data_IF_559206842385
#
_entry.id   IF_559206842385
#
_cell.length_a   1.000
_cell.length_b   1.000
_cell.length_c   1.000
_cell.angle_alpha   90.00
_cell.angle_beta   90.00
_cell.angle_gamma   90.00
#
_symmetry.space_group_name_H-M   'P 1'
#
loop_
_entity.id
_entity.type
_entity.pdbx_description
1 polymer ?
#
# COMPACT_ATOMS: atom_id res chain seq x y z
N UNK A 1 4.76 29.83 8.71
CA UNK A 1 4.23 29.17 7.09
C UNK A 1 5.32 28.46 6.54
N UNK A 2 6.15 28.78 6.14
CA UNK A 2 7.30 27.70 5.64
C UNK A 2 7.67 26.18 6.10
N UNK A 3 7.44 26.11 7.75
CA UNK A 3 7.44 24.90 8.55
C UNK A 3 6.42 24.28 8.21
N UNK A 4 5.62 24.24 7.71
CA UNK A 4 4.35 23.62 7.54
C UNK A 4 4.17 22.84 5.75
N UNK A 5 4.54 23.69 4.75
CA UNK A 5 5.14 23.71 3.57
C UNK A 5 6.07 22.35 3.08
N UNK A 6 7.25 22.52 4.02
CA UNK A 6 7.96 21.79 4.12
C UNK A 6 7.55 20.61 4.99
N UNK A 7 6.96 20.77 5.94
CA UNK A 7 6.10 19.64 6.85
C UNK A 7 5.25 18.43 5.56
N UNK A 8 4.47 18.75 4.65
CA UNK A 8 4.09 18.24 3.80
C UNK A 8 4.47 17.53 2.84
N UNK A 9 5.29 18.37 2.30
CA UNK A 9 6.02 17.95 1.55
C UNK A 9 7.12 16.82 1.82
N UNK A 10 7.52 16.79 2.82
CA UNK A 10 8.43 15.58 3.34
C UNK A 10 7.69 14.44 3.12
N UNK A 11 6.29 14.77 4.43
CA UNK A 11 5.13 13.21 4.34
C UNK A 11 4.83 12.87 3.14
N UNK A 12 4.06 13.73 2.24
CA UNK A 12 3.59 13.46 0.67
C UNK A 12 4.92 12.61 0.03
N UNK A 13 6.32 13.36 0.14
CA UNK A 13 6.77 11.80 -0.40
C UNK A 13 7.33 10.78 0.20
N UNK A 14 7.26 10.63 1.36
CA UNK A 14 7.39 9.64 2.55
C UNK A 14 5.99 8.41 2.35
N UNK A 15 5.06 9.03 2.22
CA UNK A 15 4.23 8.48 2.07
C UNK A 15 3.89 7.67 0.18
N UNK A 16 4.28 8.53 -0.51
CA UNK A 16 4.48 8.07 -1.68
C UNK A 16 5.20 7.04 -2.05
N UNK A 17 6.63 6.99 -1.31
CA UNK A 17 7.34 6.37 -1.23
C UNK A 17 6.94 4.32 -0.67
N UNK A 18 6.54 4.93 0.94
CA UNK A 18 5.81 3.73 1.20
C UNK A 18 4.99 2.75 0.46
N UNK A 19 4.01 3.49 -0.22
CA UNK A 19 3.11 3.09 -1.02
C UNK A 19 3.67 1.88 -2.14
N UNK A 20 4.75 3.23 -3.00
CA UNK A 20 5.34 2.26 -3.85
C UNK A 20 6.38 0.96 -3.48
N UNK A 21 6.74 1.13 -2.42
CA UNK A 21 7.33 0.04 -1.56
C UNK A 21 6.85 -1.31 -1.25
N UNK A 22 5.64 -0.84 -0.80
CA UNK A 22 4.71 -2.41 -0.54
C UNK A 22 3.77 -3.09 -1.86
N UNK A 23 3.90 -1.44 -2.86
CA UNK A 23 3.16 -2.44 -3.86
C UNK A 23 4.41 -3.84 -4.61
N UNK A 24 5.87 -2.99 -4.98
CA UNK A 24 6.97 -4.05 -5.28
C UNK A 24 7.18 -5.11 -4.18
N UNK A 25 7.29 -4.97 -2.79
CA UNK A 25 7.03 -5.93 -2.01
C UNK A 25 5.48 -7.00 -2.39
N UNK A 26 4.90 -6.50 -2.63
CA UNK A 26 3.81 -7.61 -3.00
C UNK A 26 3.76 -8.05 -4.18
N UNK A 27 4.53 -7.53 -5.39
CA UNK A 27 4.79 -7.85 -7.04
C UNK A 27 5.85 -9.09 -6.98
N UNK A 28 6.87 -8.53 -6.17
CA UNK A 28 8.09 -9.29 -6.51
C UNK A 28 7.37 -10.83 -5.33
N UNK A 29 6.69 -11.15 -4.24
CA UNK A 29 6.54 -12.08 -3.64
C UNK A 29 5.54 -12.59 -4.18
N UNK A 30 4.57 -12.22 -4.92
CA UNK A 30 3.33 -13.09 -5.76
C UNK A 30 4.11 -13.54 -6.86
N UNK A 31 4.89 -13.11 -7.78
CA UNK A 31 5.42 -13.58 -8.85
C UNK A 31 6.34 -14.84 -8.49
N UNK A 32 7.45 -14.38 -7.16
CA UNK A 32 7.75 -15.88 -6.80
C UNK A 32 7.50 -16.79 -6.31
N UNK A 33 5.80 -16.32 -5.87
CA UNK A 33 5.30 -17.42 -5.19
C UNK A 33 4.38 -18.18 -6.75
N UNK A 34 4.62 -17.99 -8.11
CA UNK A 34 4.19 -18.35 -9.46
C UNK A 34 5.12 -19.55 -9.39
N UNK A 35 6.27 -19.21 -9.06
CA UNK A 35 7.13 -20.24 -9.60
C UNK A 35 7.56 -21.45 -8.68
N UNK A 36 6.60 -21.41 -7.43
CA UNK A 36 6.90 -22.77 -6.44
C UNK A 36 6.66 -23.72 -6.69
N UNK A 37 7.74 -24.93 -6.50
CA UNK A 37 7.53 -26.31 -6.41
C UNK A 37 5.95 -26.67 -6.00
N UNK A 38 5.02 -27.72 -6.50
CA UNK A 38 4.23 -28.59 -6.20
C UNK A 38 4.50 -28.96 -4.47
N UNK A 39 3.47 -28.64 -3.63
CA UNK A 39 3.86 -28.54 -2.08
C UNK A 39 4.67 -27.75 -1.29
N UNK A 40 5.36 -26.93 -1.57
CA UNK A 40 6.00 -25.85 -1.08
C UNK A 40 4.89 -24.91 -0.43
N UNK A 41 4.87 -23.64 0.54
CA UNK A 41 3.86 -22.58 1.24
C UNK A 41 4.74 -21.55 1.14
N UNK A 42 4.14 -20.35 0.27
CA UNK A 42 4.16 -19.31 -0.45
C UNK A 42 4.56 -18.33 1.28
N UNK A 43 5.76 -18.03 0.85
CA UNK A 43 6.02 -16.67 1.89
C UNK A 43 5.51 -15.55 2.22
N UNK A 44 4.34 -15.46 2.26
CA UNK A 44 3.60 -14.27 2.91
C UNK A 44 4.00 -13.62 4.55
N UNK A 45 4.94 -14.71 5.54
CA UNK A 45 5.21 -14.39 6.88
C UNK A 45 6.62 -13.52 6.76
N UNK A 46 7.22 -13.96 6.00
CA UNK A 46 8.19 -12.75 5.86
C UNK A 46 8.21 -11.94 5.12
N UNK A 47 7.19 -11.54 4.34
CA UNK A 47 7.08 -10.36 3.72
C UNK A 47 6.33 -9.06 5.08
N UNK A 48 5.64 -10.10 5.46
CA UNK A 48 5.14 -8.92 6.68
C UNK A 48 6.22 -8.71 7.65
N UNK A 49 7.09 -9.51 8.10
CA UNK A 49 7.98 -9.50 8.82
C UNK A 49 9.04 -8.16 8.74
N UNK A 50 9.28 -8.24 7.19
CA UNK A 50 10.54 -7.25 6.58
C UNK A 50 9.36 -5.96 6.53
N UNK A 51 8.05 -5.45 6.88
CA UNK A 51 7.59 -4.59 7.32
C UNK A 51 7.77 -3.75 8.11
N UNK A 52 7.80 -4.56 9.19
CA UNK A 52 8.15 -4.41 10.94
C UNK A 52 6.61 -4.37 11.48
N UNK A 53 5.38 -4.73 10.71
CA UNK A 53 4.33 -4.53 10.74
C UNK A 53 3.66 -5.69 11.87
N UNK A 54 4.55 -6.87 11.81
CA UNK A 54 3.90 -8.35 12.06
C UNK A 54 3.36 -8.23 13.53
N UNK A 55 3.18 -7.97 14.84
CA UNK A 55 3.16 -7.14 15.56
C UNK A 55 1.63 -6.93 15.65
N UNK A 56 1.42 -6.09 14.76
CA UNK A 56 0.10 -5.30 13.98
C UNK A 56 -0.68 -6.76 13.42
N UNK A 57 0.04 -6.87 12.65
CA UNK A 57 -0.84 -8.00 11.80
C UNK A 57 -1.23 -9.36 12.49
N UNK A 58 -0.60 -9.83 13.66
CA UNK A 58 -1.01 -10.79 14.19
C UNK A 58 -2.37 -9.93 15.43
N UNK A 59 -2.63 -8.84 16.02
CA UNK A 59 -4.02 -8.04 16.17
C UNK A 59 -5.22 -8.77 15.35
N UNK A 60 -4.83 -8.20 14.25
CA UNK A 60 -5.84 -8.23 13.26
C UNK A 60 -6.20 -9.68 12.19
N UNK A 61 -5.11 -10.29 12.40
CA UNK A 61 -5.28 -11.68 11.30
C UNK A 61 -4.67 -12.67 11.82
N UNK A 62 -5.44 -14.62 11.52
CA UNK A 62 -5.08 -15.58 11.88
C UNK A 62 -4.62 -15.90 10.83
N UNK A 63 -2.90 -16.57 10.74
CA UNK A 63 -2.49 -17.01 10.05
C UNK A 63 -2.02 -16.20 8.58
N UNK A 64 -0.81 -16.67 7.83
CA UNK A 64 -0.16 -15.85 6.50
C UNK A 64 -0.71 -16.12 5.35
N UNK A 65 -2.75 -16.25 5.11
CA UNK A 65 -2.58 -16.27 3.40
C UNK A 65 -2.30 -15.42 3.06
N UNK A 66 -2.20 -15.78 1.54
CA UNK A 66 -1.95 -14.53 0.58
C UNK A 66 -3.22 -13.45 0.48
N UNK A 67 -4.37 -13.57 0.43
CA UNK A 67 -5.30 -12.69 0.72
C UNK A 67 -5.17 -11.81 2.08
N UNK A 68 -5.13 -12.68 3.11
CA UNK A 68 -4.81 -12.19 4.47
C UNK A 68 -3.21 -10.56 4.17
N UNK A 69 -2.34 -11.41 3.94
CA UNK A 69 -1.27 -10.22 3.70
C UNK A 69 -1.48 -9.17 2.78
N UNK A 70 -2.00 -9.47 1.57
CA UNK A 70 -2.32 -8.29 0.53
C UNK A 70 -3.11 -7.71 0.95
N UNK A 71 -4.64 -7.85 1.88
CA UNK A 71 -5.62 -6.88 2.76
C UNK A 71 -5.18 -6.35 3.17
N UNK A 72 -3.78 -6.79 4.49
CA UNK A 72 -3.30 -6.02 5.13
C UNK A 72 -2.60 -5.30 4.66
N UNK A 73 -1.03 -5.41 3.93
CA UNK A 73 -0.06 -4.44 2.96
C UNK A 73 -1.15 -3.50 2.41
N UNK A 74 -1.93 -3.68 1.46
CA UNK A 74 -2.59 -2.71 0.42
C UNK A 74 -3.61 -2.00 0.86
N UNK A 75 -4.67 -2.96 1.58
CA UNK A 75 -6.50 -2.42 1.79
C UNK A 75 -6.86 -2.31 3.06
N UNK A 76 -6.25 -2.54 3.66
CA UNK A 76 -6.77 -2.48 5.37
C UNK A 76 -6.38 -1.24 6.00
N UNK A 77 -7.75 -0.35 6.22
CA UNK A 77 -7.32 0.64 7.06
C UNK A 77 -7.30 1.25 8.53
N UNK A 78 -7.16 -0.41 8.71
CA UNK A 78 -6.51 -0.26 10.32
C UNK A 78 -4.96 -0.66 10.73
N UNK A 79 -4.40 -0.51 9.39
CA UNK A 79 -2.84 -0.86 9.31
C UNK A 79 -2.34 0.68 8.68
N UNK A 80 -1.81 1.40 9.37
CA UNK A 80 -1.38 3.21 8.95
C UNK A 80 -0.52 3.04 8.00
N UNK A 81 -0.01 1.77 8.28
CA UNK A 81 1.31 2.10 6.56
C UNK A 81 0.71 1.17 5.48
N UNK A 82 -0.69 0.95 5.44
CA UNK A 82 -0.97 0.24 4.01
C UNK A 82 -0.71 0.95 2.86
N UNK A 83 -0.91 0.72 1.65
CA UNK A 83 -0.73 1.16 0.46
C UNK A 83 -2.30 2.35 0.27
N UNK A 84 -3.21 2.13 0.89
CA UNK A 84 -4.63 2.59 0.97
C UNK A 84 -4.39 4.13 1.91
N UNK A 85 -3.76 3.73 2.99
CA UNK A 85 -3.14 4.74 3.94
C UNK A 85 -2.53 5.84 3.76
N UNK A 86 -1.24 4.88 3.00
CA UNK A 86 -0.08 6.26 2.63
C UNK A 86 -0.79 6.93 1.28
N UNK A 87 -1.33 6.27 0.60
CA UNK A 87 -1.95 6.88 -0.76
C UNK A 87 -3.08 7.86 -0.09
N UNK A 88 -3.90 8.03 0.69
CA UNK A 88 -4.70 8.85 1.28
C UNK A 88 -3.99 9.89 1.98
N UNK A 89 -2.95 9.59 2.80
CA UNK A 89 -2.08 10.30 3.15
C UNK A 89 -1.43 11.50 2.47
N UNK A 90 -0.64 10.78 1.14
CA UNK A 90 0.17 11.19 0.43
C UNK A 90 -0.85 12.41 -0.14
N UNK A 91 -1.90 12.14 -0.75
CA UNK A 91 -3.09 12.64 -1.57
C UNK A 91 -3.30 14.33 -0.32
N UNK A 92 -3.70 13.53 0.80
CA UNK A 92 -4.17 15.15 1.74
C UNK A 92 -3.03 16.16 1.94
N UNK A 93 -1.49 15.29 1.84
CA UNK A 93 -0.84 16.50 1.90
C UNK A 93 -0.36 17.39 0.65
N UNK A 94 -0.33 16.43 -0.65
CA UNK A 94 -0.51 17.19 -1.62
C UNK A 94 -1.53 18.37 -1.85
N UNK A 95 -2.85 18.62 -1.47
CA UNK A 95 -3.90 19.01 -0.75
C UNK A 95 -3.54 19.92 -0.31
N UNK A 96 -2.92 20.48 0.59
CA UNK A 96 -2.34 21.13 1.54
C UNK A 96 -1.32 22.26 0.82
N UNK A 97 -0.48 21.51 -0.05
CA UNK A 97 0.76 22.68 -1.11
C UNK A 97 0.54 22.19 -2.27
N UNK A 98 -0.87 22.44 -2.63
CA UNK A 98 -1.23 22.47 -3.88
C UNK A 98 -0.45 23.23 -4.58
N UNK A 99 -0.03 24.48 -4.32
CA UNK A 99 0.33 25.58 -4.78
C UNK A 99 2.03 25.65 -5.02
N UNK A 100 2.62 24.62 -4.36
CA UNK A 100 4.40 23.96 -4.27
C UNK A 100 4.67 22.99 -5.06
N UNK A 101 3.29 22.39 -5.70
CA UNK A 101 3.27 20.98 -6.97
C UNK A 101 3.13 21.60 -7.84
N UNK A 102 3.26 20.78 -8.97
CA UNK A 102 2.99 20.68 -10.39
C UNK A 102 1.42 20.23 -10.46
N UNK A 103 1.20 20.66 -11.57
CA UNK A 103 -0.47 19.88 -11.71
C UNK A 103 -0.64 18.71 -11.93
N UNK A 104 0.27 17.83 -12.67
CA UNK A 104 0.10 16.83 -13.00
C UNK A 104 0.74 15.78 -11.40
N UNK A 105 1.30 16.21 -11.02
CA UNK A 105 1.51 15.42 -9.46
C UNK A 105 0.12 15.54 -8.93
N UNK A 106 -0.17 16.72 -8.50
CA UNK A 106 -1.75 16.86 -8.03
C UNK A 106 -2.65 15.28 -9.18
N UNK A 107 -2.80 15.65 -10.16
CA UNK A 107 -3.66 14.62 -10.86
C UNK A 107 -3.51 13.14 -10.65
N UNK A 108 -2.26 12.98 -11.30
CA UNK A 108 -1.31 11.56 -10.44
C UNK A 108 -1.98 11.38 -8.92
N UNK A 109 -1.70 12.13 -7.67
CA UNK A 109 -1.87 11.23 -6.61
C UNK A 109 -3.27 11.09 -6.05
N UNK A 110 -4.45 12.48 -6.94
CA UNK A 110 -6.00 12.04 -6.78
C UNK A 110 -6.45 10.78 -7.50
N UNK A 111 -5.85 10.54 -9.06
CA UNK A 111 -6.39 9.49 -9.52
C UNK A 111 -5.97 8.11 -8.91
N UNK A 112 -4.74 8.26 -8.13
CA UNK A 112 -4.32 7.27 -7.54
C UNK A 112 -5.38 6.76 -6.36
N UNK A 113 -5.71 7.57 -5.44
CA UNK A 113 -6.33 7.86 -4.62
C UNK A 113 -7.52 7.24 -5.10
N UNK A 114 -8.46 7.94 -6.06
CA UNK A 114 -9.86 7.34 -6.13
C UNK A 114 -9.73 5.64 -6.71
N UNK A 115 -8.14 5.40 -7.52
CA UNK A 115 -8.11 3.79 -8.21
C UNK A 115 -8.05 3.41 -6.75
N UNK A 116 -7.28 3.55 -5.84
CA UNK A 116 -7.10 2.49 -4.44
C UNK A 116 -9.01 2.13 -4.24
N UNK A 117 -9.99 3.64 -3.34
CA UNK A 117 -11.01 3.57 -3.24
C UNK A 117 -11.73 2.34 -4.18
N UNK A 118 -11.94 2.70 -5.73
CA UNK A 118 -12.40 1.89 -6.37
C UNK A 118 -11.80 0.29 -6.16
N UNK A 119 -10.61 -0.01 -6.22
CA UNK A 119 -10.34 -1.61 -5.79
C UNK A 119 -11.01 -1.81 -4.37
N UNK A 120 -10.35 -1.14 -3.09
CA UNK A 120 -11.27 -1.19 -2.11
C UNK A 120 -13.23 -1.63 -2.15
N UNK A 121 -13.65 -0.98 -3.12
CA UNK A 121 -14.97 -1.31 -3.08
C UNK A 121 -15.22 -2.43 -3.69
N UNK A 122 -14.90 -3.12 -4.63
CA UNK A 122 -14.27 -4.29 -5.51
C UNK A 122 -13.88 -5.59 -4.58
N UNK A 123 -13.64 -5.20 -3.15
CA UNK A 123 -12.57 -6.31 -2.75
C UNK A 123 -11.36 -6.97 -3.45
N UNK A 124 -10.90 -5.72 -4.15
CA UNK A 124 -9.85 -6.68 -5.15
C UNK A 124 -9.28 -7.75 -4.51
N UNK A 125 -8.80 -7.64 -3.44
CA UNK A 125 -7.55 -8.94 -2.81
C UNK A 125 -8.13 -9.82 -2.86
N UNK A 126 -9.36 -9.99 -2.83
CA UNK A 126 -10.40 -11.55 -3.32
C UNK A 126 -10.13 -12.06 -4.42
N UNK A 127 -9.77 -11.69 -5.39
CA UNK A 127 -9.34 -11.81 -6.89
C UNK A 127 -8.09 -12.77 -6.74
N UNK A 128 -8.67 -13.68 -7.99
CA UNK A 128 -7.26 -14.91 -7.75
C UNK A 128 -6.10 -14.01 -8.52
N UNK A 129 -6.09 -13.26 -9.34
CA UNK A 129 -4.80 -12.69 -9.56
C UNK A 129 -4.27 -11.37 -9.06
N UNK A 130 -3.63 -10.80 -8.22
CA UNK A 130 -3.04 -9.28 -8.45
C UNK A 130 -2.65 -8.76 -9.74
N UNK A 131 -2.25 -9.23 -10.64
CA UNK A 131 -2.34 -8.15 -12.07
C UNK A 131 -3.82 -7.75 -12.86
N UNK A 132 -4.84 -8.41 -11.85
CA UNK A 132 -6.32 -7.52 -12.41
C UNK A 132 -6.19 -6.56 -11.31
N UNK A 133 -5.47 -6.18 -10.60
CA UNK A 133 -5.72 -4.87 -9.75
C UNK A 133 -5.45 -3.43 -10.68
#
# INVERSE_FOLDING_TARGET
MLSRVADSLFWLGRYTERAENYSRFIDVNFNLSMDLPPGMAEQWQPLVAATGDEVRYHELYKGYTRENAIRFLAFDPENDNSILVSVTKARENARQVRESISKETWEVLNDLYHFMNNAVKRKAWKATDPDQF
#
